data_IF_182516079743
#
_entry.id   IF_182516079743
#
_cell.length_a   1.000
_cell.length_b   1.000
_cell.length_c   1.000
_cell.angle_alpha   90.00
_cell.angle_beta   90.00
_cell.angle_gamma   90.00
#
_symmetry.space_group_name_H-M   'P 1'
#
loop_
_entity.id
_entity.type
_entity.pdbx_description
1 polymer ?
#
# COMPACT_ATOMS: atom_id res chain seq x y z
N UNK A 1 10.39 20.75 -9.88
CA UNK A 1 9.75 19.56 -9.92
C UNK A 1 8.54 19.64 -9.24
N UNK A 2 7.87 18.94 -9.92
CA UNK A 2 6.50 18.09 -8.72
C UNK A 2 6.37 16.87 -9.29
N UNK A 3 6.27 15.98 -7.77
CA UNK A 3 6.52 14.55 -7.74
C UNK A 3 4.71 14.48 -7.25
N UNK A 4 4.21 12.89 -7.87
CA UNK A 4 3.39 12.55 -7.72
C UNK A 4 3.50 11.13 -7.42
N UNK A 5 2.47 9.78 -6.71
CA UNK A 5 2.97 9.03 -6.71
C UNK A 5 2.89 7.78 -8.10
N UNK A 6 1.42 8.73 -8.52
CA UNK A 6 0.98 7.80 -9.84
C UNK A 6 1.09 8.70 -11.17
N UNK A 7 1.07 7.81 -12.33
CA UNK A 7 0.54 8.30 -13.43
C UNK A 7 -0.37 9.10 -12.94
N UNK A 8 -1.78 8.49 -12.54
CA UNK A 8 -2.92 9.06 -12.54
C UNK A 8 -3.08 10.14 -12.00
N UNK A 9 -2.13 10.46 -10.97
CA UNK A 9 -1.96 11.35 -9.84
C UNK A 9 -1.46 12.79 -10.69
N UNK A 10 -0.55 12.23 -11.30
CA UNK A 10 0.24 13.40 -12.14
C UNK A 10 -0.66 14.09 -13.29
N UNK A 11 -1.39 13.06 -14.28
CA UNK A 11 -2.37 13.20 -14.98
C UNK A 11 -3.73 14.79 -14.71
N UNK A 12 -4.06 13.93 -13.14
CA UNK A 12 -4.89 14.71 -12.67
C UNK A 12 -4.41 16.07 -12.40
N UNK A 13 -3.56 16.28 -11.95
CA UNK A 13 -2.54 17.56 -11.87
C UNK A 13 -2.03 18.32 -13.40
N UNK A 14 -2.08 17.96 -14.55
CA UNK A 14 -2.01 18.34 -15.65
C UNK A 14 -3.10 19.20 -16.58
N UNK A 15 -4.02 18.03 -16.25
CA UNK A 15 -5.77 18.21 -16.36
C UNK A 15 -6.15 19.64 -15.70
N UNK A 16 -5.97 19.95 -14.23
CA UNK A 16 -6.20 21.02 -13.67
C UNK A 16 -5.54 22.46 -14.20
N UNK A 17 -4.36 22.54 -14.20
CA UNK A 17 -3.78 23.42 -15.17
C UNK A 17 -4.12 23.83 -16.45
N UNK A 18 -4.59 22.59 -17.32
CA UNK A 18 -4.66 22.77 -18.71
C UNK A 18 -6.09 23.53 -18.48
N UNK A 19 -7.07 22.61 -18.43
CA UNK A 19 -8.87 23.46 -18.17
C UNK A 19 -8.45 24.05 -17.44
N UNK A 20 -8.32 24.24 -16.02
CA UNK A 20 -7.89 25.41 -15.31
C UNK A 20 -7.70 26.94 -15.88
N UNK A 21 -6.68 26.67 -17.30
CA UNK A 21 -6.47 28.08 -18.09
C UNK A 21 -5.37 28.55 -17.32
N UNK A 22 -4.88 27.99 -16.51
CA UNK A 22 -3.40 27.95 -15.57
C UNK A 22 -2.32 28.07 -16.41
N UNK A 23 -2.29 27.27 -17.34
CA UNK A 23 -1.16 26.85 -18.06
C UNK A 23 -1.06 26.22 -19.29
N UNK A 24 -0.11 25.08 -19.83
CA UNK A 24 -0.14 24.49 -20.76
C UNK A 24 1.19 23.71 -20.62
N UNK A 25 0.79 22.19 -21.11
CA UNK A 25 1.94 21.22 -21.30
C UNK A 25 2.42 21.41 -22.55
N UNK A 26 3.81 20.54 -22.58
CA UNK A 26 4.64 20.69 -23.55
C UNK A 26 4.62 18.91 -24.08
N UNK A 27 5.03 18.99 -25.12
CA UNK A 27 5.13 17.04 -25.69
C UNK A 27 6.12 16.27 -24.43
N UNK A 28 7.50 17.15 -24.38
CA UNK A 28 8.55 16.82 -23.03
C UNK A 28 7.93 16.50 -21.79
N UNK A 29 6.65 16.92 -21.22
CA UNK A 29 6.14 16.58 -20.23
C UNK A 29 6.47 17.91 -19.34
N UNK A 30 6.81 19.03 -19.73
CA UNK A 30 7.17 20.65 -19.26
C UNK A 30 5.78 20.96 -18.77
N UNK A 31 5.75 21.74 -18.18
CA UNK A 31 4.27 22.49 -17.61
C UNK A 31 4.86 23.78 -17.47
N UNK A 32 4.05 24.47 -18.39
CA UNK A 32 4.37 26.60 -17.89
C UNK A 32 3.24 26.62 -17.55
N UNK A 33 3.37 27.26 -16.22
CA UNK A 33 1.99 27.39 -15.02
C UNK A 33 2.49 28.93 -14.16
N UNK A 34 2.01 29.59 -14.22
CA UNK A 34 2.39 31.32 -13.20
C UNK A 34 3.77 31.68 -13.41
N UNK A 35 3.69 31.83 -14.51
CA UNK A 35 5.07 32.07 -15.26
C UNK A 35 6.67 31.19 -14.92
N UNK A 36 6.46 30.00 -14.47
CA UNK A 36 7.12 29.40 -13.93
C UNK A 36 6.79 27.65 -15.01
N UNK A 37 8.27 27.05 -15.46
CA UNK A 37 8.41 26.01 -15.99
C UNK A 37 8.43 25.10 -14.95
N UNK A 38 7.58 23.93 -15.17
CA UNK A 38 7.44 22.93 -14.13
C UNK A 38 7.80 21.51 -14.97
N UNK A 39 9.00 21.10 -14.21
CA UNK A 39 8.66 19.66 -14.18
C UNK A 39 7.69 18.83 -14.01
N UNK A 40 6.98 17.74 -14.05
CA UNK A 40 5.57 17.13 -13.25
C UNK A 40 5.83 15.68 -13.97
N UNK A 41 5.80 14.62 -12.62
CA UNK A 41 6.32 13.75 -13.17
C UNK A 41 6.17 12.89 -11.62
N UNK A 42 5.75 11.34 -12.33
CA UNK A 42 5.25 10.32 -11.27
C UNK A 42 6.77 9.60 -10.67
N UNK A 43 6.97 9.52 -9.13
CA UNK A 43 7.72 9.21 -8.66
C UNK A 43 7.70 8.00 -7.59
N UNK A 44 6.82 6.51 -8.13
CA UNK A 44 6.17 6.28 -7.07
C UNK A 44 7.32 6.00 -5.91
N UNK A 45 6.84 5.85 -4.68
CA UNK A 45 7.82 5.46 -3.48
C UNK A 45 7.85 3.74 -3.41
N UNK A 46 9.53 3.83 -3.50
CA UNK A 46 9.85 2.25 -3.21
C UNK A 46 9.76 1.49 -1.81
N UNK A 47 10.21 0.65 -1.57
CA UNK A 47 10.71 -0.28 -0.36
C UNK A 47 12.19 -0.59 -0.64
N UNK A 48 12.79 -1.11 0.30
CA UNK A 48 14.02 -1.91 0.64
C UNK A 48 13.60 -3.34 0.80
N UNK A 49 13.08 -4.02 -0.63
CA UNK A 49 12.40 -5.48 -0.33
C UNK A 49 13.59 -6.64 0.27
N UNK A 50 14.32 -6.55 0.04
CA UNK A 50 15.41 -7.74 1.04
C UNK A 50 15.87 -7.41 2.09
N UNK A 51 15.86 -6.29 2.49
CA UNK A 51 16.26 -6.01 3.75
C UNK A 51 14.81 -6.31 4.86
N UNK A 52 13.79 -5.79 4.16
CA UNK A 52 13.15 -6.53 4.77
C UNK A 52 12.24 -8.07 4.94
N UNK A 53 12.60 -8.57 3.95
CA UNK A 53 12.60 -10.04 3.48
C UNK A 53 13.88 -10.56 4.91
N UNK A 54 14.86 -9.90 5.10
CA UNK A 54 15.84 -10.22 5.96
C UNK A 54 15.29 -10.39 7.49
N UNK A 55 14.66 -9.31 7.41
CA UNK A 55 14.34 -8.89 9.19
C UNK A 55 13.09 -9.02 9.58
N UNK A 56 12.29 -9.86 8.45
CA UNK A 56 10.71 -10.74 9.04
C UNK A 56 11.14 -12.12 8.93
N UNK A 57 12.57 -12.89 8.77
CA UNK A 57 13.14 -13.64 8.95
C UNK A 57 13.48 -13.85 10.01
N UNK A 58 14.64 -12.78 10.62
CA UNK A 58 14.92 -12.50 12.21
C UNK A 58 14.04 -12.23 12.86
N UNK A 59 12.81 -12.26 13.09
CA UNK A 59 12.00 -12.06 13.49
C UNK A 59 11.42 -12.99 14.40
N UNK A 60 11.16 -14.10 13.06
CA UNK A 60 10.40 -15.06 13.45
C UNK A 60 10.29 -15.50 14.44
N UNK A 61 11.42 -16.23 15.16
CA UNK A 61 11.56 -16.97 16.39
C UNK A 61 11.11 -15.46 17.77
N UNK A 62 10.69 -14.42 17.60
CA UNK A 62 10.62 -13.33 18.80
C UNK A 62 9.19 -14.30 19.30
N UNK A 63 8.82 -14.16 20.76
CA UNK A 63 8.31 -14.83 21.80
C UNK A 63 6.57 -13.88 20.62
N UNK A 64 6.20 -12.90 20.51
CA UNK A 64 4.82 -12.74 20.30
C UNK A 64 4.43 -13.52 18.78
N UNK A 65 5.25 -13.60 18.07
CA UNK A 65 5.15 -14.16 16.54
C UNK A 65 4.81 -15.79 16.81
N UNK A 66 5.64 -16.23 17.55
CA UNK A 66 5.25 -17.73 18.27
C UNK A 66 4.18 -17.88 18.65
N UNK A 67 3.79 -17.46 19.47
CA UNK A 67 2.57 -17.24 20.52
C UNK A 67 1.70 -16.61 19.54
N UNK A 68 1.31 -16.03 18.87
CA UNK A 68 0.66 -16.08 17.40
C UNK A 68 0.51 -17.52 16.80
N UNK A 69 1.15 -17.84 15.83
CA UNK A 69 1.68 -18.76 15.48
C UNK A 69 0.80 -20.08 16.04
N UNK A 70 1.76 -20.41 17.62
CA UNK A 70 0.92 -21.79 18.50
C UNK A 70 -0.48 -20.99 18.81
N UNK A 71 -1.15 -20.15 19.10
CA UNK A 71 -2.24 -19.46 19.09
C UNK A 71 -3.52 -19.81 17.73
N UNK A 72 -3.03 -19.98 16.65
CA UNK A 72 -3.53 -20.05 15.35
C UNK A 72 -3.77 -21.82 15.25
N UNK A 73 -3.16 -22.61 16.14
CA UNK A 73 -3.59 -23.75 15.62
C UNK A 73 -3.34 -24.43 14.29
N UNK A 74 -2.97 -24.11 13.84
CA UNK A 74 -2.78 -24.15 12.09
C UNK A 74 -4.11 -23.41 11.22
N UNK A 75 -4.07 -22.60 12.20
CA UNK A 75 -5.61 -22.21 11.26
C UNK A 75 -4.79 -20.52 10.06
N UNK A 76 -5.23 -20.54 9.27
CA UNK A 76 -5.08 -19.69 8.61
C UNK A 76 -5.14 -18.21 8.60
N UNK A 77 -3.93 -17.49 8.41
CA UNK A 77 -4.12 -15.93 9.20
C UNK A 77 -4.19 -14.80 7.69
N UNK A 78 -5.29 -14.03 7.80
CA UNK A 78 -5.37 -12.97 6.96
C UNK A 78 -4.87 -11.67 7.70
N UNK A 79 -4.03 -11.01 7.40
CA UNK A 79 -2.93 -9.94 7.93
C UNK A 79 -3.23 -8.54 7.51
N UNK A 80 -4.30 -7.48 8.26
CA UNK A 80 -4.59 -6.52 7.49
C UNK A 80 -3.81 -5.13 9.06
N UNK A 81 -3.06 -4.44 8.37
CA UNK A 81 -2.52 -3.23 9.28
C UNK A 81 -2.39 -1.91 7.86
N UNK A 82 -3.48 -1.11 9.11
CA UNK A 82 -3.79 0.08 8.92
C UNK A 82 -3.76 1.31 9.42
N UNK A 83 -3.14 2.35 9.56
CA UNK A 83 -3.29 3.37 10.49
C UNK A 83 -5.18 3.75 10.54
N UNK A 84 -5.85 4.01 11.43
CA UNK A 84 -7.68 4.48 11.90
C UNK A 84 -7.25 5.41 10.84
N UNK A 85 -7.92 5.50 10.05
CA UNK A 85 -8.23 6.46 9.39
C UNK A 85 -9.07 6.19 7.74
N UNK A 86 -10.31 7.41 7.95
CA UNK A 86 -11.71 6.84 6.51
C UNK A 86 -11.12 6.52 5.40
N UNK A 87 -10.42 6.63 4.98
CA UNK A 87 -9.64 6.31 3.55
C UNK A 87 -9.04 5.24 3.22
N UNK A 88 -9.04 4.29 4.58
CA UNK A 88 -8.97 2.97 4.56
C UNK A 88 -9.76 1.88 4.37
N UNK A 89 -10.78 2.35 4.56
CA UNK A 89 -12.04 1.35 3.97
C UNK A 89 -12.01 0.20 5.47
N UNK A 90 -11.92 0.13 6.24
CA UNK A 90 -11.49 -0.85 7.52
C UNK A 90 -13.17 -1.03 7.80
N UNK A 91 -14.38 -0.37 7.40
CA UNK A 91 -15.38 -1.36 7.67
C UNK A 91 -15.74 -2.18 6.87
N UNK A 92 -15.46 -1.64 5.41
CA UNK A 92 -15.70 -2.54 4.10
C UNK A 92 -15.45 -3.46 4.67
N UNK A 93 -13.98 -4.27 4.88
CA UNK A 93 -12.71 -4.83 5.08
C UNK A 93 -13.32 -6.00 6.35
N UNK A 94 -14.20 -5.16 6.62
CA UNK A 94 -14.45 -6.73 8.04
C UNK A 94 -15.83 -7.08 7.23
N UNK A 95 -16.70 -6.52 6.78
CA UNK A 95 -17.62 -7.11 6.25
C UNK A 95 -17.50 -7.48 5.08
N UNK A 96 -16.70 -7.43 4.10
CA UNK A 96 -16.34 -8.47 2.73
C UNK A 96 -16.00 -9.95 3.80
N UNK A 97 -15.22 -9.76 5.21
CA UNK A 97 -14.73 -11.43 6.02
C UNK A 97 -15.87 -11.91 6.52
N UNK A 98 -16.77 -10.68 7.15
CA UNK A 98 -17.74 -11.81 7.04
C UNK A 98 -18.73 -12.12 6.15
N UNK A 99 -18.58 -11.38 4.78
CA UNK A 99 -19.48 -12.13 3.39
C UNK A 99 -18.67 -13.45 3.61
N UNK A 100 -17.33 -13.34 3.21
CA UNK A 100 -16.94 -14.96 3.12
C UNK A 100 -16.95 -15.44 4.30
N UNK A 101 -17.18 -15.73 5.41
CA UNK A 101 -17.65 -16.46 6.45
C UNK A 101 -18.89 -16.96 6.15
N UNK A 102 -19.83 -16.15 5.61
CA UNK A 102 -21.41 -16.67 5.42
C UNK A 102 -21.53 -17.45 3.91
N UNK A 103 -20.95 -16.81 2.70
CA UNK A 103 -20.87 -17.75 1.70
C UNK A 103 -20.21 -19.11 1.46
N UNK A 104 -19.00 -18.88 2.39
CA UNK A 104 -18.11 -20.65 2.65
C UNK A 104 -17.81 -20.81 3.98
N UNK A 105 -19.03 -21.11 4.41
CA UNK A 105 -18.90 -21.64 6.12
C UNK A 105 -17.81 -23.02 6.24
N UNK A 106 -17.40 -23.16 5.55
CA UNK A 106 -15.98 -24.14 5.14
C UNK A 106 -14.64 -23.79 5.67
N UNK A 107 -14.83 -22.21 5.72
CA UNK A 107 -13.73 -21.44 6.79
C UNK A 107 -13.90 -21.06 8.06
N UNK A 108 -15.21 -21.37 8.24
CA UNK A 108 -15.50 -21.20 10.23
C UNK A 108 -14.24 -22.07 10.63
N UNK A 109 -13.90 -21.76 12.27
CA UNK A 109 -12.37 -22.20 12.56
C UNK A 109 -11.37 -22.80 12.51
N UNK A 110 -11.04 -22.10 10.44
CA UNK A 110 -10.16 -22.09 9.95
C UNK A 110 -9.21 -21.31 9.04
N UNK A 111 -9.86 -19.66 9.76
CA UNK A 111 -9.48 -18.49 8.85
C UNK A 111 -9.37 -17.60 10.33
N UNK A 112 -9.05 -16.62 10.70
CA UNK A 112 -9.21 -15.84 11.47
C UNK A 112 -8.35 -14.36 11.16
N UNK A 113 -9.10 -13.45 10.45
CA UNK A 113 -8.38 -11.95 10.57
C UNK A 113 -7.82 -11.13 11.88
N UNK A 114 -6.48 -11.01 11.66
CA UNK A 114 -5.79 -9.93 12.40
C UNK A 114 -5.96 -8.43 11.86
N UNK A 115 -6.48 -7.27 12.34
CA UNK A 115 -6.73 -6.30 12.30
C UNK A 115 -5.85 -5.50 12.90
N UNK A 116 -4.56 -4.90 12.81
CA UNK A 116 -3.75 -3.95 13.33
C UNK A 116 -4.06 -2.05 13.25
N UNK A 117 -4.87 -1.91 14.16
CA UNK A 117 -5.12 -0.44 13.84
C UNK A 117 -4.22 0.35 14.70
N UNK A 118 -2.90 0.79 14.63
CA UNK A 118 -2.17 1.98 15.88
C UNK A 118 -2.93 3.04 15.95
N UNK A 119 -3.32 3.35 16.40
CA UNK A 119 -3.76 4.48 17.05
C UNK A 119 -3.61 6.03 16.47
N UNK A 120 -4.28 7.06 16.19
CA UNK A 120 -3.35 8.20 15.03
C UNK A 120 -4.54 9.18 15.55
N UNK A 121 -4.28 10.20 15.69
CA UNK A 121 -5.11 11.83 15.92
C UNK A 121 -6.76 11.49 17.00
N UNK A 122 -6.54 10.62 18.06
CA UNK A 122 -7.14 10.36 18.80
C UNK A 122 -8.17 11.31 19.42
N UNK A 123 -7.76 12.32 19.38
CA UNK A 123 -8.63 14.20 20.05
C UNK A 123 -9.21 14.44 18.65
N UNK A 124 -8.88 13.99 17.43
CA UNK A 124 -10.21 14.01 16.51
C UNK A 124 -11.31 13.10 16.16
N UNK A 125 -12.79 13.75 16.46
CA UNK A 125 -13.76 13.46 16.47
C UNK A 125 -14.32 12.32 15.49
N UNK A 126 -13.74 12.64 13.98
CA UNK A 126 -13.81 11.78 13.02
C UNK A 126 -12.97 10.24 13.39
N UNK A 127 -11.48 10.14 13.96
CA UNK A 127 -11.20 8.89 14.21
C UNK A 127 -11.82 8.35 15.33
N UNK A 128 -12.68 9.01 16.45
CA UNK A 128 -13.16 8.24 17.74
C UNK A 128 -14.15 7.37 17.01
N UNK A 129 -15.00 8.10 16.39
CA UNK A 129 -16.14 7.60 15.45
C UNK A 129 -16.24 6.45 14.78
N UNK A 130 -14.60 6.08 13.84
CA UNK A 130 -13.86 5.32 13.27
C UNK A 130 -14.14 4.55 14.10
N UNK A 131 -13.09 4.60 15.04
CA UNK A 131 -12.93 3.28 15.70
C UNK A 131 -14.01 2.42 16.59
N UNK A 132 -14.82 3.46 17.29
CA UNK A 132 -16.23 3.19 17.89
C UNK A 132 -16.93 1.94 16.90
N UNK A 133 -17.28 2.52 15.62
CA UNK A 133 -17.57 1.57 14.36
C UNK A 133 -17.06 0.04 14.25
N UNK A 134 -16.05 0.18 14.00
CA UNK A 134 -14.93 -0.92 13.72
C UNK A 134 -14.91 -1.56 15.05
N UNK A 135 -15.17 -1.40 16.65
CA UNK A 135 -15.11 -2.11 17.92
C UNK A 135 -16.50 -2.26 17.57
N UNK A 136 -17.88 -1.86 16.93
CA UNK A 136 -18.93 -2.49 17.09
C UNK A 136 -19.01 -3.38 15.73
N UNK A 137 -18.52 -3.22 14.55
CA UNK A 137 -18.69 -4.40 13.43
C UNK A 137 -17.75 -5.35 13.86
N UNK A 138 -16.42 -5.39 14.78
CA UNK A 138 -15.50 -6.51 15.02
C UNK A 138 -16.37 -7.10 16.24
N UNK A 139 -17.13 -6.71 16.72
CA UNK A 139 -17.92 -7.13 18.39
C UNK A 139 -19.00 -8.26 17.37
N UNK A 140 -19.83 -7.19 16.58
CA UNK A 140 -21.05 -7.70 15.97
C UNK A 140 -20.97 -9.32 15.24
N UNK A 141 -19.45 -8.95 14.31
CA UNK A 141 -19.02 -9.96 13.56
C UNK A 141 -18.57 -11.28 14.45
N UNK A 142 -18.08 -11.37 15.35
CA UNK A 142 -17.11 -12.13 16.71
C UNK A 142 -18.40 -12.65 17.41
N UNK A 143 -19.48 -11.77 17.73
CA UNK A 143 -20.84 -12.59 18.08
C UNK A 143 -21.67 -13.44 17.62
N UNK A 144 -21.61 -13.29 15.74
CA UNK A 144 -21.77 -14.07 16.00
C UNK A 144 -21.27 -15.42 14.99
N UNK A 145 -20.64 -15.29 14.78
CA UNK A 145 -19.30 -16.51 14.44
C UNK A 145 -18.51 -16.96 15.37
N UNK A 146 -17.95 -16.55 16.70
CA UNK A 146 -16.99 -17.18 17.77
C UNK A 146 -17.62 -18.36 18.05
N UNK A 147 -16.47 -19.20 18.20
CA UNK A 147 -16.65 -20.08 19.21
C UNK A 147 -15.36 -20.08 20.19
N UNK A 148 -15.62 -21.65 21.13
CA UNK A 148 -15.05 -21.61 22.81
C UNK A 148 -13.33 -20.72 22.59
N UNK A 149 -12.70 -21.60 21.22
CA UNK A 149 -11.46 -21.74 21.04
C UNK A 149 -11.36 -21.00 19.29
N UNK A 150 -12.20 -20.00 19.16
CA UNK A 150 -12.01 -19.02 17.66
C UNK A 150 -12.53 -17.90 17.55
N UNK A 151 -11.71 -17.18 18.11
CA UNK A 151 -12.13 -15.62 17.45
C UNK A 151 -11.84 -15.15 15.95
N UNK A 152 -13.23 -15.07 15.07
CA UNK A 152 -13.24 -14.88 13.88
C UNK A 152 -12.24 -13.30 13.47
N UNK A 153 -12.28 -12.12 14.55
CA UNK A 153 -11.75 -10.76 13.90
C UNK A 153 -10.67 -10.95 15.26
N UNK A 154 -9.65 -10.26 15.27
CA UNK A 154 -8.64 -10.04 16.44
C UNK A 154 -8.72 -8.71 15.84
N UNK A 155 -9.36 -7.51 16.54
CA UNK A 155 -8.90 -5.99 16.53
C UNK A 155 -7.75 -5.31 17.66
N UNK A 156 -7.07 -5.05 16.81
CA UNK A 156 -6.17 -4.66 18.05
C UNK A 156 -5.13 -3.17 17.62
N UNK A 157 -6.00 -2.05 18.59
CA UNK A 157 -5.59 -1.09 18.48
C UNK A 157 -4.47 -0.48 19.18
N UNK A 158 -3.53 -1.24 18.68
CA UNK A 158 -1.73 -1.30 19.57
C UNK A 158 -1.05 -0.60 18.39
N UNK A 159 0.13 -0.40 18.33
CA UNK A 159 1.31 0.29 18.02
C UNK A 159 2.35 -1.54 18.16
N UNK A 160 2.86 -1.42 17.28
CA UNK A 160 4.00 -3.04 17.28
C UNK A 160 5.23 -1.79 16.41
N UNK A 161 6.55 -3.09 16.77
CA UNK A 161 7.45 -2.66 16.08
C UNK A 161 7.35 -3.35 14.77
N UNK A 162 8.32 -2.36 13.77
CA UNK A 162 7.87 -2.37 12.82
C UNK A 162 8.86 -4.26 11.87
N UNK A 163 9.79 -4.11 12.14
CA UNK A 163 10.27 -5.41 12.22
C UNK A 163 9.37 -6.85 12.63
N UNK A 164 9.42 -6.92 14.03
CA UNK A 164 8.13 -7.76 14.46
C UNK A 164 6.34 -8.08 13.28
N UNK A 165 6.45 -6.59 12.92
CA UNK A 165 5.05 -6.58 11.65
C UNK A 165 5.48 -7.32 10.42
N UNK A 166 6.82 -7.17 10.15
CA UNK A 166 7.03 -7.92 8.93
C UNK A 166 7.15 -9.63 9.36
N UNK A 167 7.94 -9.98 10.51
CA UNK A 167 7.39 -11.33 10.65
C UNK A 167 6.45 -11.61 10.94
N UNK A 168 4.79 -11.11 11.27
CA UNK A 168 3.67 -11.24 11.68
C UNK A 168 3.21 -11.48 10.10
N UNK A 169 3.39 -10.90 9.32
CA UNK A 169 2.86 -10.70 7.70
C UNK A 169 3.75 -12.41 7.12
N UNK A 170 5.06 -12.36 7.35
CA UNK A 170 5.48 -13.61 6.70
C UNK A 170 4.98 -14.63 7.57
N UNK A 171 4.31 -15.13 8.64
CA UNK A 171 3.39 -15.87 8.91
C UNK A 171 2.26 -16.11 8.71
N UNK A 172 1.77 -15.03 7.63
CA UNK A 172 0.09 -14.75 7.22
C UNK A 172 0.23 -15.36 5.78
N UNK A 173 -1.46 -15.63 5.74
CA UNK A 173 -1.46 -16.65 4.43
C UNK A 173 -1.96 -15.27 3.38
N UNK A 174 -2.71 -14.35 3.79
CA UNK A 174 -3.77 -13.22 3.12
C UNK A 174 -2.73 -12.09 3.67
N UNK A 175 -2.30 -11.31 2.53
CA UNK A 175 -2.36 -9.48 3.16
C UNK A 175 -3.64 -9.18 2.50
N UNK A 176 -4.55 -8.11 3.66
CA UNK A 176 -5.14 -8.08 3.24
C UNK A 176 -5.38 -6.39 3.04
N UNK A 177 -5.40 -5.78 1.88
CA UNK A 177 -5.06 -4.10 2.05
C UNK A 177 -5.70 -3.65 1.16
N UNK A 178 -7.03 -3.07 1.45
CA UNK A 178 -8.48 -2.71 0.65
C UNK A 178 -8.95 -1.40 0.76
N UNK A 179 -7.71 0.03 1.06
CA UNK A 179 -8.56 1.21 1.32
C UNK A 179 -9.07 1.78 -0.19
N UNK A 180 -9.88 2.52 0.59
CA UNK A 180 -10.80 3.64 -0.31
C UNK A 180 -10.41 3.91 -1.48
N UNK A 181 -9.14 4.75 -1.19
CA UNK A 181 -7.86 5.40 -1.81
C UNK A 181 -6.68 5.91 -1.08
N UNK A 182 -5.26 5.32 -1.86
CA UNK A 182 -4.54 5.57 -1.02
C UNK A 182 -3.09 5.88 -2.42
N UNK A 183 -2.61 7.15 -2.31
CA UNK A 183 -1.59 7.87 -2.93
C UNK A 183 -0.56 6.40 -3.55
N UNK A 184 -0.36 5.55 -2.40
CA UNK A 184 0.76 4.53 -2.31
C UNK A 184 0.29 3.80 -1.14
N UNK A 185 0.25 2.41 -1.45
CA UNK A 185 0.79 1.72 -0.07
C UNK A 185 2.16 1.09 0.51
N UNK A 186 2.17 1.68 1.38
CA UNK A 186 3.61 0.32 1.68
C UNK A 186 3.57 -0.40 2.28
N UNK A 187 2.26 -0.93 3.05
CA UNK A 187 1.94 -2.03 3.43
C UNK A 187 1.76 -2.95 2.58
N UNK A 188 1.18 -2.80 1.74
CA UNK A 188 1.16 -4.13 0.07
C UNK A 188 2.18 -4.27 -0.37
N UNK A 189 3.39 -3.23 -0.22
CA UNK A 189 4.66 -3.74 -0.71
C UNK A 189 5.66 -4.31 0.30
N UNK A 190 5.51 -4.01 1.83
CA UNK A 190 6.43 -4.79 2.81
C UNK A 190 5.48 -5.91 2.93
N UNK A 191 4.36 -6.54 3.23
CA UNK A 191 3.42 -7.66 2.91
C UNK A 191 4.50 -8.67 1.82
N UNK A 192 4.20 -8.10 0.43
CA UNK A 192 5.07 -9.05 -0.31
C UNK A 192 6.37 -8.79 0.53
N UNK A 193 7.26 -8.16 0.44
CA UNK A 193 8.56 -8.01 0.72
C UNK A 193 8.75 -9.26 1.97
N UNK A 194 7.98 -9.36 3.26
CA UNK A 194 8.11 -10.04 4.05
C UNK A 194 7.75 -11.89 3.78
N UNK A 195 7.37 -12.19 2.56
CA UNK A 195 6.68 -13.61 2.32
C UNK A 195 8.30 -14.21 2.19
N UNK A 196 7.80 -15.70 2.73
CA UNK A 196 8.92 -16.76 2.06
C UNK A 196 8.47 -17.08 0.32
N UNK A 197 9.37 -16.75 -0.29
CA UNK A 197 9.60 -17.13 -1.38
C UNK A 197 9.03 -18.69 -1.57
N UNK A 198 9.85 -19.72 -0.86
CA UNK A 198 9.25 -21.31 -1.24
C UNK A 198 7.58 -21.41 -0.56
N UNK A 199 6.68 -20.28 0.30
CA UNK A 199 5.70 -20.99 0.61
C UNK A 199 5.20 -19.35 0.89
N UNK A 200 5.03 -18.57 -0.40
CA UNK A 200 4.42 -16.86 -0.16
C UNK A 200 2.63 -17.07 0.17
N UNK A 201 2.30 -16.32 1.26
CA UNK A 201 1.10 -15.84 0.98
C UNK A 201 0.60 -14.73 -0.41
N UNK A 202 -0.32 -14.52 -0.10
CA UNK A 202 -1.33 -13.56 -1.71
C UNK A 202 -1.79 -12.40 -0.23
N UNK A 203 -1.70 -11.55 -1.11
CA UNK A 203 -1.64 -10.24 -1.52
C UNK A 203 -3.03 -10.00 -2.26
N UNK A 204 -4.16 -9.57 -1.76
CA UNK A 204 -5.71 -8.69 -1.31
C UNK A 204 -5.48 -7.24 -1.94
N UNK A 205 -5.53 -6.58 -2.52
CA UNK A 205 -5.07 -5.55 -2.84
C UNK A 205 -6.27 -4.75 -3.60
N UNK A 206 -6.77 -3.51 -3.00
CA UNK A 206 -7.90 -2.19 -3.38
C UNK A 206 -7.16 -1.63 -4.69
N UNK A 207 -7.74 -1.62 -5.93
CA UNK A 207 -7.90 -1.02 -7.28
C UNK A 207 -7.38 0.54 -6.76
N UNK A 208 -8.01 1.08 -5.84
CA UNK A 208 -7.31 2.41 -5.85
C UNK A 208 -5.92 2.75 -5.15
N UNK A 209 -5.42 1.64 -4.41
CA UNK A 209 -4.34 2.21 -4.06
C UNK A 209 -2.88 2.23 -4.95
N UNK A 210 -2.37 3.18 -5.13
CA UNK A 210 -1.16 3.48 -6.00
C UNK A 210 -0.62 2.20 -6.34
N UNK A 211 -0.47 1.26 -5.18
CA UNK A 211 0.72 -0.01 -4.86
C UNK A 211 -0.03 -0.68 -6.41
N UNK A 212 -1.27 -0.84 -6.35
CA UNK A 212 -2.01 -1.44 -7.61
C UNK A 212 -1.37 -1.56 -9.23
N UNK A 213 -0.84 -0.22 -9.48
CA UNK A 213 0.19 0.10 -10.80
C UNK A 213 1.47 -0.73 -10.58
N UNK A 214 1.98 -1.22 -9.69
CA UNK A 214 3.02 -2.02 -9.54
C UNK A 214 3.19 -3.24 -8.97
N UNK A 215 2.11 -3.82 -8.22
CA UNK A 215 1.81 -5.24 -8.20
C UNK A 215 1.15 -5.85 -8.33
N UNK A 216 1.61 -6.33 -9.91
CA UNK A 216 0.68 -6.77 -10.62
C UNK A 216 -0.26 -8.64 -10.37
N UNK A 217 0.62 -9.03 -9.61
CA UNK A 217 1.05 -10.32 -9.22
C UNK A 217 -0.44 -10.09 -8.01
N UNK A 218 -1.19 -9.20 -7.77
CA UNK A 218 -1.89 -9.25 -6.54
C UNK A 218 -3.28 -9.32 -7.18
N UNK A 219 -4.21 -10.03 -6.16
CA UNK A 219 -5.78 -10.18 -6.58
C UNK A 219 -6.18 -9.14 -6.18
N UNK A 220 -6.39 -8.13 -7.32
CA UNK A 220 -7.43 -6.49 -7.36
C UNK A 220 -8.56 -5.98 -7.46
N UNK A 221 -8.97 -5.73 -6.29
CA UNK A 221 -10.59 -5.69 -5.86
C UNK A 221 -11.26 -4.11 -5.99
N UNK A 222 -12.33 -4.25 -6.09
CA UNK A 222 -12.98 -3.07 -5.77
C UNK A 222 -13.65 -2.93 -4.35
N UNK A 223 -12.86 -1.83 -3.49
CA UNK A 223 -13.30 -2.04 -1.81
C UNK A 223 -14.94 -2.04 -1.89
N UNK A 224 -15.44 -1.48 -2.38
CA UNK A 224 -16.93 -1.03 -2.72
C UNK A 224 -17.51 -2.20 -2.79
N UNK A 225 -17.33 -3.20 -3.40
CA UNK A 225 -17.89 -4.81 -3.80
C UNK A 225 -17.70 -5.62 -2.92
N UNK A 226 -18.38 -5.61 -1.59
CA UNK A 226 -17.95 -6.84 -0.82
C UNK A 226 -17.72 -7.96 -1.10
N UNK A 227 -18.69 -8.73 -2.58
CA UNK A 227 -18.39 -9.73 -2.66
C UNK A 227 -17.44 -9.85 -3.41
N UNK A 228 -16.87 -9.20 -4.15
CA UNK A 228 -15.67 -9.31 -5.17
C UNK A 228 -14.75 -9.68 -3.96
N UNK A 229 -14.29 -8.73 -2.98
CA UNK A 229 -13.86 -8.91 -2.02
C UNK A 229 -13.51 -10.55 -1.00
N UNK A 230 -15.09 -10.71 -0.71
CA UNK A 230 -14.86 -11.92 -0.01
C UNK A 230 -14.71 -13.14 -0.99
N UNK A 231 -14.77 -13.05 -2.79
CA UNK A 231 -14.39 -13.81 -3.67
C UNK A 231 -12.98 -14.25 -3.41
N UNK A 232 -12.53 -12.88 -3.56
CA UNK A 232 -10.73 -12.32 -3.58
C UNK A 232 -10.25 -13.21 -2.11
N UNK A 233 -10.97 -13.12 -1.23
CA UNK A 233 -10.10 -13.92 0.48
C UNK A 233 -10.43 -15.43 0.21
N UNK A 234 -11.34 -15.78 -0.46
CA UNK A 234 -11.39 -16.88 -0.55
C UNK A 234 -10.97 -17.76 -1.51
N UNK A 235 -10.29 -16.74 -2.54
CA UNK A 235 -9.38 -17.60 -4.19
C UNK A 235 -8.10 -17.16 -3.52
N UNK A 236 -7.87 -16.74 -2.23
CA UNK A 236 -6.40 -16.30 -1.74
C UNK A 236 -6.27 -17.40 -0.69
N UNK A 237 -7.36 -18.08 -0.12
CA UNK A 237 -6.86 -18.69 1.01
C UNK A 237 -6.68 -20.17 0.73
N UNK A 238 -7.34 -20.33 -1.00
CA UNK A 238 -7.34 -21.71 -0.82
C UNK A 238 -5.89 -21.86 -2.34
N UNK A 239 -5.88 -20.82 -2.50
CA UNK A 239 -4.73 -21.09 -3.65
C UNK A 239 -3.44 -21.85 -3.97
N UNK A 240 -3.48 -22.68 -5.04
CA UNK A 240 -2.37 -23.51 -4.97
C UNK A 240 -0.83 -22.79 -4.68
N UNK A 241 -0.08 -23.94 -4.56
CA UNK A 241 1.19 -23.38 -4.02
C UNK A 241 1.76 -22.43 -5.47
N UNK A 242 2.12 -23.64 -6.57
CA UNK A 242 2.12 -22.70 -7.65
C UNK A 242 1.96 -21.72 -8.11
N UNK A 243 0.82 -21.12 -8.22
CA UNK A 243 0.13 -19.67 -8.66
C UNK A 243 0.82 -18.79 -7.47
N UNK A 244 0.87 -19.20 -6.29
CA UNK A 244 1.52 -18.60 -5.00
C UNK A 244 2.54 -18.10 -5.65
N UNK A 245 3.34 -19.19 -5.91
CA UNK A 245 5.19 -18.42 -6.07
C UNK A 245 5.00 -17.57 -7.01
N UNK A 246 4.34 -17.61 -8.46
CA UNK A 246 4.48 -17.09 -9.74
C UNK A 246 3.96 -15.78 -9.34
N UNK A 247 2.93 -15.35 -8.53
CA UNK A 247 2.66 -13.98 -8.52
C UNK A 247 3.30 -13.31 -7.18
N UNK A 248 4.08 -13.83 -6.30
CA UNK A 248 5.10 -13.25 -5.31
C UNK A 248 5.95 -12.77 -6.35
N UNK A 249 6.74 -13.52 -7.08
CA UNK A 249 8.17 -13.53 -8.05
C UNK A 249 7.48 -12.35 -8.44
N UNK A 250 6.21 -12.23 -9.49
CA UNK A 250 6.05 -11.02 -10.55
C UNK A 250 6.15 -9.73 -9.65
N UNK A 251 5.62 -9.57 -8.50
CA UNK A 251 5.63 -8.68 -8.04
C UNK A 251 6.81 -8.15 -7.15
N UNK A 252 7.56 -8.81 -6.73
CA UNK A 252 9.23 -8.75 -6.26
C UNK A 252 9.91 -8.59 -7.25
N UNK A 253 10.02 -8.49 -8.21
CA UNK A 253 10.65 -8.41 -9.68
C UNK A 253 10.49 -6.43 -9.54
N UNK A 254 9.74 -6.12 -9.89
CA UNK A 254 9.25 -4.40 -10.01
C UNK A 254 9.86 -4.11 -8.87
N UNK A 255 9.29 -4.22 -7.53
CA UNK A 255 9.89 -3.65 -6.20
C UNK A 255 11.20 -3.78 -6.11
N UNK A 256 12.31 -5.13 -6.41
CA UNK A 256 13.32 -4.78 -6.74
C UNK A 256 14.18 -3.16 -7.38
N UNK A 257 13.75 -3.62 -8.63
CA UNK A 257 13.89 -2.73 -10.20
C UNK A 257 13.46 -1.27 -9.15
N UNK A 258 12.83 -1.05 -8.80
CA UNK A 258 11.70 0.70 -8.29
C UNK A 258 11.82 0.52 -6.99
N UNK A 259 13.01 -0.06 -6.43
CA UNK A 259 13.20 0.33 -4.99
C UNK A 259 13.46 1.79 -3.92
N UNK A 260 13.46 1.99 -3.17
CA UNK A 260 13.73 2.93 -2.44
C UNK A 260 14.68 4.21 -2.81
N UNK A 261 15.92 3.69 -3.10
CA UNK A 261 17.30 4.38 -3.75
C UNK A 261 16.40 4.98 -4.87
N UNK A 262 15.78 4.19 -5.89
CA UNK A 262 15.76 4.56 -7.36
C UNK A 262 14.64 6.02 -7.36
N UNK A 263 13.83 5.31 -6.08
CA UNK A 263 12.83 6.66 -6.29
C UNK A 263 13.40 8.21 -5.98
N UNK A 264 14.14 7.81 -4.66
CA UNK A 264 15.54 9.21 -4.38
C UNK A 264 15.97 9.93 -5.34
N UNK A 265 17.22 8.89 -5.88
CA UNK A 265 17.75 9.33 -7.30
C UNK A 265 16.85 10.19 -8.27
N UNK A 266 16.34 9.23 -8.83
CA UNK A 266 15.43 10.02 -9.63
C UNK A 266 14.87 10.99 -9.57
N UNK A 267 14.49 11.40 -8.32
CA UNK A 267 13.60 12.48 -7.98
C UNK A 267 14.77 13.64 -7.69
N UNK A 268 16.07 13.46 -6.79
CA UNK A 268 16.86 14.34 -6.98
C UNK A 268 17.50 14.68 -8.10
N UNK A 269 17.48 13.73 -9.08
CA UNK A 269 18.65 13.72 -9.84
C UNK A 269 17.54 14.67 -11.04
N UNK A 270 16.80 14.91 -10.86
CA UNK A 270 15.65 15.95 -11.84
C UNK A 270 15.34 17.14 -11.36
N UNK A 271 15.38 17.59 -9.83
CA UNK A 271 15.80 19.14 -9.22
C UNK A 271 16.91 19.21 -9.52
N UNK A 272 18.15 18.35 -9.72
CA UNK A 272 19.57 18.82 -9.55
C UNK A 272 19.33 19.85 -11.64
N UNK A 273 18.80 18.53 -12.65
CA UNK A 273 18.67 19.07 -13.57
C UNK A 273 18.16 20.52 -14.21
N UNK A 274 16.91 21.04 -12.94
CA UNK A 274 16.22 22.71 -13.65
C UNK A 274 17.03 23.37 -12.87
N UNK A 275 18.03 22.69 -11.30
CA UNK A 275 18.66 24.03 -11.30
C UNK A 275 19.65 24.40 -12.15
N UNK A 276 20.45 23.18 -12.81
CA UNK A 276 21.15 23.01 -13.53
C UNK A 276 20.99 23.80 -15.16
N UNK A 277 20.08 23.86 -15.91
CA UNK A 277 19.11 24.65 -16.86
C UNK A 277 18.79 26.04 -16.29
N UNK A 278 18.13 26.02 -15.19
CA UNK A 278 18.21 27.61 -15.05
C UNK A 278 19.50 28.42 -14.76
N UNK A 279 20.50 27.56 -14.93
CA UNK A 279 21.87 28.37 -14.29
C UNK A 279 22.63 28.37 -15.39
N UNK A 280 22.24 27.46 -16.89
CA UNK A 280 22.93 27.56 -18.59
C UNK A 280 22.26 28.63 -18.96
N UNK A 281 20.70 28.99 -18.78
CA UNK A 281 19.94 29.95 -19.30
C UNK A 281 20.24 31.56 -18.75
N UNK A 282 20.63 31.54 -17.78
CA UNK A 282 21.43 32.94 -16.89
C UNK A 282 22.90 32.86 -17.46
N UNK A 283 23.31 32.16 -17.53
CA UNK A 283 25.19 32.09 -18.23
C UNK A 283 24.65 33.05 -19.84
N UNK A 284 23.43 32.03 -20.70
CA UNK A 284 23.36 32.35 -21.88
C UNK A 284 22.95 33.96 -22.28
N UNK A 285 21.72 34.12 -21.61
CA UNK A 285 21.46 35.90 -21.75
C UNK A 285 22.45 36.77 -20.84
N UNK A 286 23.43 36.20 -19.85
CA UNK A 286 24.42 37.41 -19.90
C UNK A 286 25.77 37.19 -20.78
N UNK A 287 25.57 36.26 -21.38
CA UNK A 287 26.61 36.46 -22.69
C UNK A 287 25.77 37.23 -23.88
N UNK A 288 24.90 36.75 -24.28
CA UNK A 288 24.10 37.55 -25.19
C UNK A 288 23.77 39.56 -24.79
N UNK A 289 23.95 39.74 -23.57
CA UNK A 289 23.74 41.22 -23.34
C UNK A 289 25.07 41.81 -23.61
N UNK A 290 26.26 40.85 -22.93
CA UNK A 290 27.66 41.47 -22.94
C UNK A 290 27.94 41.46 -24.71
N UNK A 291 27.41 40.52 -25.51
CA UNK A 291 27.79 40.71 -27.27
C UNK A 291 27.22 42.15 -27.54
N UNK A 292 25.68 42.28 -27.21
CA UNK A 292 24.67 43.16 -27.76
C UNK A 292 25.31 44.71 -26.84
N UNK A 293 26.18 44.66 -25.73
CA UNK A 293 26.53 46.43 -25.78
C UNK A 293 28.20 46.59 -25.62
N UNK A 294 28.85 45.50 -26.50
CA UNK A 294 30.42 45.89 -27.56
C UNK A 294 30.29 46.05 -28.55
N UNK A 295 28.85 46.14 -29.35
CA UNK A 295 28.40 47.21 -30.34
C UNK A 295 27.68 48.22 -30.84
#
# INVERSE_FOLDING_TARGET
VVGFQTEADRQSFVDFIERGQHGTSSEDGMVHAYNRFLKVAAYPIGIYPDVIAKAAEQFTDRKPVRSLRDGMRGRKLIMSVDRLDYSKGLVERFQAFERLLLSAPGWHGRVSLVQIAPPTRADVQTYQRIRQTLEGEAGRINGRFAQLDWTPIQYLNRKYERNLLMALFRQSQVGYVTPLRDGMNLVAKEYVASQDPADPGVLVLSQFAGAAEQLPGALVVNPFDLSQMAEALERALSMPLAERQARHADMMAPMRENNLSVWRDTFLGDLRNVATASSVTAKAVKLADVTASSS
#
